data_IF_664641567243
#
_entry.id   IF_664641567243
#
_cell.length_a   1.000
_cell.length_b   1.000
_cell.length_c   1.000
_cell.angle_alpha   90.00
_cell.angle_beta   90.00
_cell.angle_gamma   90.00
#
_symmetry.space_group_name_H-M   'P 1'
#
loop_
_entity.id
_entity.type
_entity.pdbx_description
1 polymer ?
#
# COMPACT_ATOMS: atom_id res chain seq x y z
N UNK A 1 -4.51 21.79 5.78
CA UNK A 1 -2.83 20.73 6.58
C UNK A 1 -3.72 19.39 6.40
N UNK A 2 -3.29 18.28 6.52
CA UNK A 2 -3.40 17.21 6.57
C UNK A 2 -3.24 16.78 8.59
N UNK A 3 -4.61 16.03 8.66
CA UNK A 3 -4.48 15.84 10.28
C UNK A 3 -3.41 14.15 10.71
N UNK A 4 -2.28 14.95 10.94
CA UNK A 4 -1.26 13.96 11.10
C UNK A 4 -1.62 13.05 12.40
N UNK A 5 -2.11 11.56 12.38
CA UNK A 5 -2.59 10.76 13.57
C UNK A 5 -1.15 9.46 12.55
N UNK A 6 -0.46 8.78 13.65
CA UNK A 6 0.46 7.97 13.95
C UNK A 6 -0.24 6.60 13.80
N UNK A 7 -1.44 6.51 14.55
CA UNK A 7 -1.77 5.28 14.49
C UNK A 7 -2.23 4.68 12.51
N UNK A 8 -1.91 5.81 11.66
CA UNK A 8 -2.09 5.53 10.49
C UNK A 8 -1.18 4.45 10.18
N UNK A 9 -0.02 4.32 10.58
CA UNK A 9 1.28 3.22 10.64
C UNK A 9 0.54 2.19 11.19
N UNK A 10 0.01 1.74 12.03
CA UNK A 10 -0.56 0.44 12.45
C UNK A 10 -1.98 0.00 11.92
N UNK A 11 -2.76 0.91 11.01
CA UNK A 11 -3.47 0.69 10.28
C UNK A 11 -2.86 0.14 8.98
N UNK A 12 -2.05 0.84 8.36
CA UNK A 12 -1.80 0.43 6.59
C UNK A 12 -1.13 -0.73 7.51
N UNK A 13 -0.27 -1.26 8.26
CA UNK A 13 0.68 -1.94 8.81
C UNK A 13 -0.09 -2.99 9.96
N UNK A 14 0.86 -4.49 10.03
CA UNK A 14 0.22 -5.12 11.64
C UNK A 14 1.01 -4.08 12.26
N UNK A 15 0.94 -4.49 13.61
CA UNK A 15 1.69 -3.38 14.63
C UNK A 15 3.57 -3.39 14.71
N UNK A 16 3.88 -4.52 14.79
CA UNK A 16 5.40 -4.86 13.79
C UNK A 16 5.64 -4.12 12.68
N UNK A 17 4.79 -4.13 11.71
CA UNK A 17 4.95 -3.27 10.49
C UNK A 17 4.76 -1.67 10.83
N UNK A 18 4.35 -1.41 11.39
CA UNK A 18 3.59 -0.18 11.86
C UNK A 18 4.72 0.55 12.76
N UNK A 19 5.50 -0.19 13.34
CA UNK A 19 6.90 -0.03 14.28
C UNK A 19 8.17 0.71 12.95
N UNK A 20 8.34 -0.42 12.11
CA UNK A 20 8.91 -0.44 10.71
C UNK A 20 8.77 1.15 10.04
N UNK A 21 7.52 1.12 9.78
CA UNK A 21 7.02 2.59 8.84
C UNK A 21 7.34 3.76 9.82
N UNK A 22 7.39 4.02 10.85
CA UNK A 22 7.41 5.03 11.80
C UNK A 22 9.11 5.42 12.48
N UNK A 23 9.66 4.34 12.29
CA UNK A 23 11.02 3.96 12.22
C UNK A 23 11.88 5.04 10.40
N UNK A 24 10.69 5.06 9.19
CA UNK A 24 11.44 4.88 8.68
C UNK A 24 10.53 6.73 7.90
N UNK A 25 9.34 6.92 8.46
CA UNK A 25 9.25 7.99 8.67
C UNK A 25 9.79 9.32 9.54
N UNK A 26 10.21 8.64 10.87
CA UNK A 26 11.17 9.36 11.67
C UNK A 26 12.76 9.40 10.74
N UNK A 27 13.08 8.78 9.96
CA UNK A 27 14.43 9.21 9.30
C UNK A 27 14.38 10.21 8.39
N UNK A 28 13.05 9.73 7.52
CA UNK A 28 12.83 10.85 6.74
C UNK A 28 12.76 12.19 7.64
N UNK A 29 11.71 12.46 8.31
CA UNK A 29 11.60 14.00 9.94
C UNK A 29 13.00 14.53 9.74
N UNK A 30 13.70 13.25 10.70
CA UNK A 30 15.19 13.96 11.22
C UNK A 30 15.58 14.28 10.08
N UNK A 31 15.80 14.13 8.75
CA UNK A 31 17.25 14.55 8.04
C UNK A 31 16.41 15.74 7.02
N UNK A 32 14.94 16.11 7.35
CA UNK A 32 14.06 17.31 6.67
C UNK A 32 14.53 18.45 7.46
N UNK A 33 14.65 18.24 8.91
CA UNK A 33 14.50 19.37 10.26
C UNK A 33 15.91 19.58 9.92
N UNK A 34 17.09 18.68 10.00
CA UNK A 34 18.09 18.60 10.40
C UNK A 34 19.07 19.46 8.89
N UNK A 35 18.48 18.88 8.05
CA UNK A 35 19.20 19.42 6.76
C UNK A 35 20.41 18.67 6.72
N UNK A 36 20.61 17.32 7.02
CA UNK A 36 21.86 16.90 7.36
C UNK A 36 21.64 14.97 7.09
N UNK A 37 22.00 14.44 6.36
CA UNK A 37 21.65 13.05 5.76
C UNK A 37 21.26 12.12 6.96
N UNK A 38 21.04 11.63 7.36
CA UNK A 38 19.95 10.50 8.22
C UNK A 38 20.54 9.19 7.50
N UNK A 39 20.81 8.64 8.77
CA UNK A 39 20.88 7.36 7.97
C UNK A 39 20.02 6.01 9.01
N UNK A 40 19.47 4.70 8.79
CA UNK A 40 18.61 3.83 9.26
C UNK A 40 20.08 2.76 9.45
N UNK A 41 20.41 2.43 10.52
CA UNK A 41 21.60 1.23 10.34
C UNK A 41 20.78 0.01 10.23
N UNK A 42 21.30 -0.91 9.32
CA UNK A 42 20.75 -2.42 9.52
C UNK A 42 21.23 -3.14 10.29
N UNK A 43 21.28 -4.21 11.03
CA UNK A 43 21.52 -4.94 12.27
C UNK A 43 22.39 -5.85 11.63
N UNK A 44 23.89 -5.49 11.73
CA UNK A 44 24.96 -6.12 11.80
C UNK A 44 25.00 -7.57 12.58
N UNK A 45 24.49 -8.60 11.51
CA UNK A 45 24.90 -10.18 12.25
C UNK A 45 24.82 -10.12 14.02
N UNK A 46 25.51 -10.92 14.41
CA UNK A 46 25.67 -11.12 16.01
C UNK A 46 25.68 -9.73 17.14
N UNK A 47 25.89 -8.48 16.54
CA UNK A 47 26.17 -7.50 17.52
C UNK A 47 25.02 -6.48 17.98
N UNK A 48 23.79 -6.90 16.92
CA UNK A 48 22.65 -5.92 17.38
C UNK A 48 22.72 -5.34 16.73
N UNK A 49 21.94 -3.93 16.83
CA UNK A 49 21.56 -2.76 16.36
C UNK A 49 22.14 -1.40 17.22
N UNK A 50 22.93 -1.65 18.15
CA UNK A 50 23.04 -0.75 19.35
C UNK A 50 22.18 0.17 19.77
N UNK A 51 20.86 -0.07 20.04
CA UNK A 51 19.95 0.74 20.24
C UNK A 51 19.97 2.25 19.37
N UNK A 52 20.31 1.95 17.77
CA UNK A 52 20.37 3.14 17.10
C UNK A 52 19.46 3.17 16.07
N UNK A 53 18.00 3.33 16.05
CA UNK A 53 17.13 3.66 15.20
C UNK A 53 17.39 4.68 13.74
N UNK A 54 17.75 5.94 14.40
CA UNK A 54 18.20 6.79 13.03
C UNK A 54 19.30 7.55 14.21
N UNK A 55 20.13 7.84 12.60
CA UNK A 55 21.64 8.76 13.70
C UNK A 55 22.03 9.90 12.27
N UNK A 56 22.41 10.94 12.72
CA UNK A 56 23.44 11.82 12.05
C UNK A 56 24.39 11.47 12.45
N UNK A 57 25.57 11.96 11.56
CA UNK A 57 26.99 11.89 11.47
C UNK A 57 27.12 10.47 10.99
N UNK A 58 28.94 10.77 11.70
CA UNK A 58 29.71 9.60 11.51
C UNK A 58 30.38 8.86 12.98
N UNK A 59 29.89 7.41 12.93
CA UNK A 59 29.94 6.74 13.83
C UNK A 59 31.91 6.32 14.02
N UNK A 60 32.72 7.09 13.26
CA UNK A 60 33.86 7.24 13.63
C UNK A 60 34.16 8.66 14.27
N UNK A 61 33.51 9.13 14.67
CA UNK A 61 33.40 10.35 14.67
C UNK A 61 32.21 10.60 16.04
N UNK A 62 31.85 11.89 15.49
CA UNK A 62 30.50 12.50 16.03
C UNK A 62 28.98 12.36 15.69
N UNK A 63 27.93 11.82 16.23
CA UNK A 63 26.48 11.23 16.48
C UNK A 63 25.54 11.96 16.67
N UNK A 64 24.92 11.82 16.41
CA UNK A 64 23.57 12.05 17.31
C UNK A 64 22.16 11.01 16.46
N UNK A 65 21.63 10.36 17.84
CA UNK A 65 21.00 9.60 17.88
C UNK A 65 18.98 9.66 18.12
N UNK A 66 18.72 9.37 17.49
CA UNK A 66 17.22 9.42 17.38
C UNK A 66 16.92 7.68 17.82
N UNK A 67 15.91 7.54 18.81
CA UNK A 67 15.56 6.48 18.84
C UNK A 67 13.84 6.14 19.20
N UNK A 68 13.33 5.42 17.93
CA UNK A 68 12.13 5.27 17.53
C UNK A 68 11.57 4.00 18.49
N UNK A 69 10.30 4.85 19.35
CA UNK A 69 9.99 3.79 20.27
C UNK A 69 8.20 3.41 20.07
N UNK A 70 7.49 3.23 18.95
CA UNK A 70 5.94 2.63 18.71
C UNK A 70 5.21 2.41 19.57
N UNK A 71 4.98 3.39 20.61
CA UNK A 71 3.80 2.81 21.87
C UNK A 71 2.70 3.32 21.49
N UNK A 72 2.21 3.03 20.28
CA UNK A 72 0.97 3.80 19.81
C UNK A 72 -0.26 3.87 21.03
N UNK A 73 -0.93 2.69 21.89
CA UNK A 73 -1.39 2.29 22.67
C UNK A 73 -1.00 3.29 24.22
N UNK A 74 -0.32 4.04 24.14
CA UNK A 74 0.51 5.10 25.51
C UNK A 74 1.85 4.39 26.32
N UNK A 75 2.29 5.58 26.89
CA UNK A 75 3.29 5.72 27.56
C UNK A 75 3.32 5.14 29.13
N UNK A 76 3.24 4.14 29.31
CA UNK A 76 3.29 4.15 31.08
C UNK A 76 4.54 3.35 31.38
N UNK A 77 4.74 2.97 32.96
CA UNK A 77 6.20 2.56 33.66
C UNK A 77 6.57 1.56 33.27
N UNK A 78 6.04 0.48 32.42
CA UNK A 78 6.10 -0.67 32.46
C UNK A 78 7.67 -0.42 30.86
N UNK A 79 7.76 0.48 30.26
CA UNK A 79 8.47 0.82 29.34
C UNK A 79 9.28 1.47 29.90
N UNK A 80 9.51 2.42 31.02
CA UNK A 80 10.58 2.77 31.95
C UNK A 80 12.14 2.20 31.24
N UNK A 81 11.89 0.64 32.24
CA UNK A 81 13.20 -0.50 31.45
C UNK A 81 13.58 -0.27 30.02
N UNK A 82 12.94 -0.41 29.06
CA UNK A 82 13.14 -0.25 27.66
C UNK A 82 14.11 0.74 27.45
N UNK A 83 13.62 1.89 27.67
CA UNK A 83 14.15 3.01 27.26
C UNK A 83 16.01 3.54 28.55
N UNK A 84 15.57 2.35 29.27
CA UNK A 84 16.99 2.68 30.04
C UNK A 84 17.99 1.73 29.15
N UNK A 85 17.52 0.29 28.90
CA UNK A 85 18.24 -0.40 28.36
C UNK A 85 18.68 0.23 27.13
N UNK A 86 17.77 0.79 26.32
CA UNK A 86 18.16 1.37 24.76
C UNK A 86 19.75 2.52 24.90
N UNK A 87 19.46 3.44 25.76
CA UNK A 87 20.28 4.51 26.52
C UNK A 87 21.46 4.19 27.30
N UNK A 88 21.62 2.89 27.55
CA UNK A 88 22.57 1.92 28.02
C UNK A 88 23.18 1.39 27.09
N UNK A 89 23.01 0.58 25.71
CA UNK A 89 23.43 -0.13 24.79
C UNK A 89 24.09 0.78 23.74
N UNK A 90 23.43 2.68 23.66
CA UNK A 90 24.11 3.30 22.99
C UNK A 90 25.62 3.89 23.99
N UNK A 91 25.58 4.04 25.31
CA UNK A 91 27.06 4.10 25.94
C UNK A 91 27.54 3.13 26.13
N UNK A 92 27.43 1.80 25.60
CA UNK A 92 28.21 0.46 25.84
C UNK A 92 29.03 0.96 24.45
N UNK A 93 27.34 0.73 23.25
CA UNK A 93 28.37 1.06 21.87
C UNK A 93 29.95 2.12 21.64
N UNK A 94 29.22 3.58 22.39
CA UNK A 94 30.35 4.58 22.49
C UNK A 94 31.92 4.06 23.37
N UNK A 95 31.55 3.14 24.33
CA UNK A 95 32.67 2.66 25.09
C UNK A 95 33.67 1.63 23.99
N UNK A 96 33.05 0.96 22.97
CA UNK A 96 33.42 -0.13 22.41
C UNK A 96 34.06 0.22 20.86
N UNK A 97 33.40 1.40 20.74
CA UNK A 97 33.80 1.74 19.17
C UNK A 97 34.29 3.22 19.20
N UNK A 98 34.61 3.25 19.66
CA UNK A 98 35.20 5.01 19.97
C UNK A 98 34.20 6.40 19.59
N UNK A 99 33.09 6.35 19.47
CA UNK A 99 32.85 7.64 18.53
C UNK A 99 32.00 8.45 19.87
N UNK A 100 31.67 9.70 19.68
CA UNK A 100 31.30 10.52 20.30
C UNK A 100 29.90 10.56 20.38
N UNK A 101 29.03 10.41 21.31
CA UNK A 101 27.64 10.60 21.04
C UNK A 101 27.34 12.07 21.46
N UNK A 102 26.56 13.52 20.67
CA UNK A 102 26.16 14.35 21.00
C UNK A 102 24.88 14.53 21.33
N UNK A 103 23.66 13.86 21.07
CA UNK A 103 22.75 14.20 21.09
C UNK A 103 21.92 12.61 20.99
N UNK A 104 21.23 12.25 22.37
CA UNK A 104 20.18 11.29 22.18
C UNK A 104 18.53 11.60 22.03
N UNK A 105 17.85 11.13 21.48
CA UNK A 105 16.55 11.30 20.94
C UNK A 105 15.56 10.34 21.33
N UNK A 106 14.56 10.39 22.35
CA UNK A 106 13.70 9.69 22.30
C UNK A 106 12.41 10.29 21.54
N UNK A 107 11.74 9.22 20.44
CA UNK A 107 11.08 9.84 19.72
C UNK A 107 9.49 8.36 19.86
N UNK A 108 8.56 9.48 20.45
CA UNK A 108 7.37 8.34 20.83
C UNK A 108 6.26 8.92 19.48
N UNK A 109 5.19 8.16 19.07
CA UNK A 109 4.26 8.76 18.38
C UNK A 109 2.82 9.03 19.64
N UNK A 110 2.91 9.16 20.96
CA UNK A 110 1.79 9.13 21.52
C UNK A 110 2.44 10.37 22.75
N UNK A 111 1.49 11.02 23.32
CA UNK A 111 1.64 11.98 23.89
C UNK A 111 2.23 11.44 25.76
N UNK A 112 3.42 12.03 26.51
CA UNK A 112 3.98 11.09 27.43
C UNK A 112 2.80 11.49 28.42
N UNK A 113 2.31 10.43 29.62
CA UNK A 113 1.62 11.16 30.59
C UNK A 113 2.46 12.12 31.56
N UNK A 114 1.84 12.37 32.78
CA UNK A 114 2.53 13.10 33.64
C UNK A 114 3.46 12.86 34.22
N UNK A 115 2.94 11.14 34.95
CA UNK A 115 3.53 10.57 35.97
C UNK A 115 5.04 9.81 35.22
N UNK A 116 5.13 9.70 33.83
CA UNK A 116 5.97 9.33 33.10
C UNK A 116 6.50 10.58 32.87
N UNK A 117 6.52 11.54 32.69
CA UNK A 117 7.29 13.22 32.02
C UNK A 117 8.09 13.15 33.39
N UNK A 118 7.72 13.08 34.68
CA UNK A 118 8.12 13.72 35.81
C UNK A 118 9.11 12.71 35.83
N UNK A 119 8.99 11.38 35.72
CA UNK A 119 10.58 10.06 35.64
C UNK A 119 10.86 10.51 34.16
N UNK A 120 10.51 10.92 33.77
CA UNK A 120 11.55 11.10 32.08
C UNK A 120 12.62 12.69 32.75
N UNK A 121 12.00 13.67 33.24
CA UNK A 121 12.90 14.65 33.19
C UNK A 121 14.09 14.13 34.74
N UNK A 122 13.55 13.26 35.87
CA UNK A 122 14.44 13.04 36.87
C UNK A 122 15.39 11.74 36.51
N UNK A 123 15.30 11.33 35.13
CA UNK A 123 15.99 9.98 34.80
C UNK A 123 16.96 10.97 33.66
N UNK A 124 16.57 12.07 33.16
CA UNK A 124 17.67 13.19 32.09
C UNK A 124 18.52 13.77 33.35
N UNK A 125 18.25 14.26 34.17
CA UNK A 125 18.86 14.93 35.20
C UNK A 125 19.86 13.39 35.84
N UNK A 126 20.18 12.67 36.16
CA UNK A 126 20.77 11.62 36.34
C UNK A 126 21.49 10.69 35.43
N UNK A 127 21.84 11.60 34.14
CA UNK A 127 22.71 11.06 33.13
C UNK A 127 23.60 12.78 32.31
N UNK A 128 23.64 13.56 33.40
CA UNK A 128 24.16 14.79 32.88
C UNK A 128 25.76 14.75 33.02
N UNK A 129 26.20 13.44 33.96
CA UNK A 129 27.52 13.18 34.26
C UNK A 129 28.41 12.76 32.58
N UNK A 130 27.13 12.17 31.47
CA UNK A 130 27.30 11.70 30.05
C UNK A 130 28.19 12.49 29.21
N UNK A 131 27.71 14.08 29.90
CA UNK A 131 27.96 14.97 28.71
C UNK A 131 26.80 15.00 27.31
N UNK A 132 26.17 14.14 27.30
CA UNK A 132 25.08 13.40 25.98
C UNK A 132 24.09 14.77 26.29
N UNK A 133 23.23 15.58 25.43
CA UNK A 133 22.22 16.08 25.30
C UNK A 133 21.24 15.26 24.99
N UNK A 134 20.53 15.00 25.98
CA UNK A 134 19.28 13.89 25.87
C UNK A 134 17.59 14.56 25.43
N UNK A 135 16.82 14.16 24.92
CA UNK A 135 15.50 15.27 24.02
C UNK A 135 14.77 14.08 23.73
N UNK A 136 13.53 14.49 23.97
CA UNK A 136 12.12 13.70 23.67
C UNK A 136 11.30 14.40 22.34
N UNK A 137 10.96 13.94 21.29
CA UNK A 137 9.93 13.99 20.51
C UNK A 137 8.93 13.05 20.89
N UNK A 138 7.81 13.65 21.95
CA UNK A 138 6.87 13.06 21.68
C UNK A 138 5.60 13.42 20.92
N UNK A 139 4.35 13.30 20.96
CA UNK A 139 3.16 13.43 19.62
C UNK A 139 3.16 14.91 19.27
N UNK A 140 3.04 15.63 20.48
CA UNK A 140 2.75 17.29 20.06
C UNK A 140 4.17 17.39 19.23
N UNK A 141 5.36 17.31 20.31
CA UNK A 141 6.88 17.84 19.10
C UNK A 141 7.11 17.22 17.74
N UNK A 142 6.40 15.77 17.81
CA UNK A 142 6.76 15.62 15.84
C UNK A 142 5.08 15.63 15.16
N UNK A 143 4.55 16.21 15.46
CA UNK A 143 3.45 16.80 14.98
C UNK A 143 3.78 18.67 14.58
N UNK A 144 4.33 18.89 15.65
CA UNK A 144 4.88 20.32 15.36
C UNK A 144 6.16 20.12 14.33
N UNK A 145 6.61 19.46 14.36
CA UNK A 145 8.25 19.22 13.09
C UNK A 145 7.07 18.93 12.06
N UNK A 146 6.57 18.00 11.69
CA UNK A 146 5.55 17.75 10.84
C UNK A 146 4.84 18.62 10.15
N UNK A 147 4.32 19.84 10.91
CA UNK A 147 3.80 20.77 10.45
C UNK A 147 4.63 22.01 9.90
N UNK A 148 6.14 21.76 10.05
CA UNK A 148 6.79 22.36 9.42
C UNK A 148 6.96 22.39 7.86
N UNK A 149 7.15 23.80 6.79
CA UNK A 149 7.58 23.69 5.50
C UNK A 149 8.51 22.29 5.05
N UNK A 150 9.51 22.28 6.02
CA UNK A 150 10.60 21.42 5.07
C UNK A 150 10.09 19.96 5.47
N UNK A 151 8.90 19.51 5.82
CA UNK A 151 8.33 18.36 6.32
C UNK A 151 7.48 18.06 5.51
N UNK A 152 6.56 18.97 4.75
CA UNK A 152 5.51 19.12 4.26
C UNK A 152 5.22 17.35 3.11
N UNK A 153 6.38 17.39 2.35
CA UNK A 153 6.36 16.38 1.78
C UNK A 153 6.34 15.03 2.63
N UNK A 154 6.85 14.98 3.69
CA UNK A 154 6.89 13.57 4.59
C UNK A 154 5.45 13.56 5.29
N UNK A 155 4.73 14.80 5.53
CA UNK A 155 3.25 14.96 6.24
C UNK A 155 2.41 14.04 5.12
N UNK A 156 2.48 14.82 3.89
CA UNK A 156 2.21 14.52 3.00
C UNK A 156 1.89 12.56 2.43
N UNK A 157 2.98 12.07 2.43
CA UNK A 157 3.79 10.88 2.22
C UNK A 157 2.82 9.87 3.19
N UNK A 158 2.86 10.49 4.73
CA UNK A 158 2.52 9.52 5.59
C UNK A 158 1.13 9.51 6.37
N UNK A 159 0.61 11.26 6.20
CA UNK A 159 -0.50 11.84 6.38
C UNK A 159 -1.51 12.30 6.00
N UNK A 160 -1.64 12.22 4.79
CA UNK A 160 -1.95 13.20 3.66
C UNK A 160 -3.39 12.13 3.46
N UNK A 161 -5.09 12.57 4.13
CA UNK A 161 -6.09 11.49 3.83
C UNK A 161 -6.05 11.87 2.69
N UNK A 162 -6.53 13.24 1.76
CA UNK A 162 -6.48 13.50 0.41
C UNK A 162 -5.57 13.35 -0.82
N UNK A 163 -5.33 12.19 -1.19
CA UNK A 163 -4.43 11.60 -2.06
C UNK A 163 -5.61 11.24 -3.04
N UNK A 164 -6.34 12.04 -3.81
CA UNK A 164 -7.08 12.08 -4.61
C UNK A 164 -6.09 13.04 -6.33
N UNK A 165 -6.11 12.16 -6.81
CA UNK A 165 -5.76 12.83 -8.49
C UNK A 165 -5.99 13.99 -9.33
N UNK A 166 -6.73 15.11 -8.68
CA UNK A 166 -7.35 16.03 -9.31
C UNK A 166 -7.12 17.06 -9.40
N UNK A 167 -6.18 17.73 -8.28
CA UNK A 167 -6.00 18.99 -8.52
C UNK A 167 -4.51 19.50 -8.52
N UNK A 168 -3.69 19.45 -9.54
CA UNK A 168 -3.15 20.50 -10.34
C UNK A 168 -3.18 20.57 -11.58
N UNK A 169 -3.38 21.51 -12.02
CA UNK A 169 -3.13 22.01 -13.35
C UNK A 169 -2.00 23.52 -13.20
N UNK A 170 -0.92 22.86 -13.70
CA UNK A 170 0.19 23.66 -13.94
C UNK A 170 0.36 24.00 -15.49
N UNK A 171 0.31 25.60 -16.21
CA UNK A 171 0.33 25.56 -17.45
C UNK A 171 1.65 24.72 -18.11
N UNK A 172 1.46 24.93 -19.19
CA UNK A 172 2.90 24.30 -20.10
C UNK A 172 4.02 24.84 -19.77
N UNK A 173 4.71 23.94 -18.91
CA UNK A 173 6.11 24.22 -19.22
C UNK A 173 7.06 23.23 -20.47
N UNK A 174 7.83 24.21 -20.68
CA UNK A 174 8.66 23.82 -22.03
C UNK A 174 9.82 23.16 -21.18
N UNK A 175 10.32 21.85 -20.69
CA UNK A 175 11.14 21.04 -20.24
C UNK A 175 12.49 20.23 -21.01
N UNK A 176 13.36 20.56 -20.88
CA UNK A 176 14.65 20.01 -21.59
C UNK A 176 14.48 18.82 -21.04
N UNK A 177 14.65 17.82 -21.95
CA UNK A 177 15.17 16.38 -21.40
C UNK A 177 16.49 16.11 -20.68
N UNK A 178 15.84 15.64 -19.36
CA UNK A 178 17.06 15.12 -18.98
C UNK A 178 17.58 13.64 -18.96
N UNK A 179 18.92 13.43 -19.17
CA UNK A 179 19.54 12.26 -19.49
C UNK A 179 19.48 11.02 -18.86
N UNK A 180 19.21 9.94 -19.70
CA UNK A 180 18.30 8.76 -18.77
C UNK A 180 19.05 7.96 -18.06
N UNK A 181 18.73 8.28 -16.70
CA UNK A 181 19.54 7.24 -15.55
C UNK A 181 18.55 6.42 -15.00
N UNK A 182 17.69 5.96 -15.80
CA UNK A 182 16.57 4.69 -15.34
C UNK A 182 15.92 5.22 -14.15
N UNK A 183 15.69 6.09 -13.85
CA UNK A 183 15.18 6.18 -12.07
C UNK A 183 13.63 6.91 -12.60
N UNK A 184 12.07 6.58 -12.22
CA UNK A 184 11.06 7.18 -13.07
C UNK A 184 10.20 8.05 -11.93
N UNK A 185 11.04 9.46 -12.45
CA UNK A 185 10.21 10.12 -11.62
C UNK A 185 9.20 11.52 -12.44
N UNK A 186 8.57 12.29 -11.89
CA UNK A 186 7.69 13.15 -12.42
C UNK A 186 8.25 14.39 -13.72
N UNK A 187 7.90 14.30 -14.75
CA UNK A 187 8.59 14.82 -15.93
C UNK A 187 9.68 14.05 -16.62
N UNK A 188 9.88 12.55 -15.89
CA UNK A 188 10.50 12.07 -17.04
C UNK A 188 9.94 11.65 -17.81
N UNK A 189 10.84 11.73 -19.48
CA UNK A 189 10.51 10.97 -20.79
C UNK A 189 11.48 10.32 -21.07
N UNK A 190 10.88 8.98 -21.21
CA UNK A 190 11.81 7.91 -21.65
C UNK A 190 11.34 8.10 -22.80
N UNK A 191 11.39 9.14 -23.88
CA UNK A 191 11.47 9.28 -25.15
C UNK A 191 10.19 9.19 -25.84
N UNK A 192 9.19 7.90 -24.64
CA UNK A 192 7.69 8.00 -25.14
C UNK A 192 6.40 8.46 -24.21
N UNK A 193 7.05 8.40 -22.81
CA UNK A 193 5.68 8.92 -21.64
C UNK A 193 6.17 9.84 -20.79
N UNK A 194 5.64 10.69 -20.41
CA UNK A 194 5.69 11.69 -19.70
C UNK A 194 4.94 10.96 -18.27
N UNK A 195 5.81 11.03 -17.35
CA UNK A 195 5.49 10.55 -15.70
C UNK A 195 4.58 11.79 -15.54
N UNK A 196 3.63 11.90 -14.46
CA UNK A 196 2.65 12.64 -13.77
C UNK A 196 3.16 13.03 -12.01
N UNK A 197 3.26 11.60 -11.69
CA UNK A 197 3.68 11.20 -10.38
C UNK A 197 4.97 10.20 -10.14
N UNK A 198 5.79 10.34 -9.12
CA UNK A 198 6.82 9.21 -9.10
C UNK A 198 5.84 8.11 -8.56
N UNK A 199 7.16 7.00 -9.26
CA UNK A 199 6.60 6.25 -9.70
C UNK A 199 6.33 4.94 -8.41
N UNK A 200 5.29 4.07 -8.25
CA UNK A 200 5.47 3.26 -6.59
C UNK A 200 6.11 2.45 -7.33
N UNK A 201 7.72 1.91 -6.60
CA UNK A 201 8.71 0.85 -6.89
C UNK A 201 8.66 0.15 -5.67
N UNK A 202 8.61 -1.04 -5.92
CA UNK A 202 8.60 -2.51 -4.68
C UNK A 202 10.13 -3.45 -5.32
N UNK A 203 11.28 -3.44 -4.29
CA UNK A 203 12.14 -4.34 -4.74
C UNK A 203 11.70 -5.45 -4.41
N UNK A 204 12.32 -6.31 -5.14
CA UNK A 204 13.23 -7.57 -4.77
C UNK A 204 13.44 -7.45 -3.70
N UNK A 205 13.21 -8.69 -2.47
CA UNK A 205 13.70 -8.61 -1.33
C UNK A 205 15.31 -8.60 -1.24
N UNK A 206 15.98 -10.24 -2.28
CA UNK A 206 17.45 -10.11 -2.45
C UNK A 206 18.08 -8.72 -3.17
N UNK A 207 17.47 -7.75 -3.75
CA UNK A 207 17.21 -6.72 -5.00
C UNK A 207 17.62 -6.65 -6.12
N UNK A 208 17.27 -8.58 -6.56
CA UNK A 208 18.07 -8.64 -7.67
C UNK A 208 16.79 -8.09 -9.10
N UNK A 209 15.75 -7.25 -9.10
CA UNK A 209 14.88 -7.24 -9.73
C UNK A 209 13.97 -6.11 -8.75
N UNK A 210 13.43 -4.56 -9.47
CA UNK A 210 12.20 -3.89 -8.95
C UNK A 210 11.03 -4.10 -10.07
N UNK A 211 9.91 -3.66 -9.40
CA UNK A 211 8.73 -3.60 -9.80
C UNK A 211 8.19 -2.30 -9.98
N UNK A 212 8.21 -1.86 -10.92
CA UNK A 212 7.41 0.13 -11.00
C UNK A 212 6.20 0.08 -11.19
N UNK A 213 4.93 1.05 -11.23
CA UNK A 213 4.19 1.55 -11.21
C UNK A 213 4.39 2.94 -11.53
N UNK A 214 3.52 3.00 -12.33
CA UNK A 214 3.39 4.80 -12.54
C UNK A 214 1.92 5.11 -13.43
N UNK A 215 1.46 6.51 -13.74
CA UNK A 215 0.51 6.93 -14.90
C UNK A 215 1.25 7.61 -15.45
N UNK A 216 0.82 7.87 -16.51
CA UNK A 216 1.96 8.60 -17.72
C UNK A 216 0.72 9.11 -18.73
N UNK A 217 1.53 10.26 -19.47
CA UNK A 217 0.91 10.16 -21.02
C UNK A 217 1.91 10.28 -21.77
N UNK A 218 1.06 9.39 -22.87
CA UNK A 218 2.14 8.93 -24.30
C UNK A 218 1.90 9.99 -25.03
N UNK A 219 3.51 10.44 -25.57
CA UNK A 219 4.21 11.71 -26.21
C UNK A 219 3.70 11.58 -27.70
N UNK A 220 3.72 10.49 -28.27
CA UNK A 220 3.31 9.77 -29.80
C UNK A 220 2.45 8.32 -29.84
N UNK A 221 1.11 8.61 -30.46
CA UNK A 221 0.40 9.47 -30.23
C UNK A 221 -0.18 10.13 -29.41
N UNK A 222 0.33 11.92 -29.33
CA UNK A 222 0.27 12.36 -27.81
C UNK A 222 -1.47 12.24 -27.46
N UNK A 223 -1.47 12.83 -25.74
CA UNK A 223 -2.75 12.68 -25.44
C UNK A 223 -3.86 11.41 -24.88
N UNK A 224 -2.99 10.22 -25.15
CA UNK A 224 -3.03 9.05 -24.84
C UNK A 224 -3.00 8.66 -23.09
N UNK A 225 -3.35 8.99 -22.13
CA UNK A 225 -3.25 8.33 -20.72
C UNK A 225 -2.78 7.12 -20.78
N UNK A 226 -1.94 6.23 -19.97
CA UNK A 226 -1.38 5.00 -19.53
C UNK A 226 -1.54 4.72 -18.64
N UNK A 227 -1.20 3.80 -18.06
CA UNK A 227 -0.97 2.94 -16.91
C UNK A 227 0.52 1.83 -17.40
N UNK A 228 1.41 2.27 -16.41
CA UNK A 228 2.92 1.79 -16.96
C UNK A 228 2.81 0.96 -15.60
N UNK A 229 3.48 -0.50 -16.09
CA UNK A 229 4.09 -1.42 -15.12
C UNK A 229 5.58 -1.90 -15.97
N UNK A 230 6.60 -1.68 -15.21
CA UNK A 230 7.83 -1.78 -15.44
C UNK A 230 8.57 -3.15 -14.78
N UNK A 231 9.20 -4.10 -14.57
CA UNK A 231 10.10 -4.83 -14.34
C UNK A 231 11.55 -4.47 -14.61
N UNK A 232 12.67 -4.09 -14.01
CA UNK A 232 14.09 -3.68 -14.23
C UNK A 232 14.99 -5.08 -13.27
N UNK A 233 15.53 -5.89 -13.97
CA UNK A 233 16.78 -6.61 -12.96
C UNK A 233 17.58 -5.73 -13.29
N UNK A 234 18.43 -5.72 -11.91
CA UNK A 234 19.59 -5.34 -11.66
C UNK A 234 20.56 -6.36 -11.59
N UNK A 235 20.56 -7.91 -11.44
CA UNK A 235 21.26 -9.10 -11.55
C UNK A 235 20.16 -10.06 -11.96
N UNK A 236 20.67 -11.09 -12.83
CA UNK A 236 19.88 -12.20 -13.62
C UNK A 236 19.36 -12.82 -12.25
N UNK A 237 18.06 -13.55 -11.99
CA UNK A 237 17.42 -14.16 -11.18
C UNK A 237 15.95 -14.65 -11.61
N UNK A 238 15.78 -16.16 -11.10
CA UNK A 238 14.36 -16.79 -12.03
C UNK A 238 13.55 -16.37 -11.50
N UNK A 239 13.26 -15.30 -10.32
CA UNK A 239 12.44 -14.92 -9.97
C UNK A 239 12.22 -13.39 -10.93
N UNK A 240 12.83 -13.09 -11.00
CA UNK A 240 13.24 -12.06 -12.02
C UNK A 240 12.36 -11.91 -13.24
N UNK A 241 13.36 -12.98 -14.16
CA UNK A 241 13.06 -13.02 -14.80
C UNK A 241 11.53 -13.32 -15.21
N UNK A 242 10.96 -14.76 -14.39
CA UNK A 242 9.62 -14.93 -14.21
C UNK A 242 8.86 -13.52 -13.90
N UNK A 243 9.11 -12.71 -13.83
CA UNK A 243 8.15 -11.62 -13.78
C UNK A 243 8.28 -10.53 -14.90
N UNK A 244 9.44 -10.86 -15.83
CA UNK A 244 9.75 -9.95 -17.05
C UNK A 244 8.76 -10.75 -18.19
N UNK A 245 9.16 -11.71 -18.18
CA UNK A 245 8.28 -13.04 -19.20
C UNK A 245 6.57 -12.91 -18.71
N UNK A 246 6.32 -12.92 -17.41
CA UNK A 246 4.66 -12.49 -16.88
C UNK A 246 4.33 -11.15 -17.35
N UNK A 247 5.03 -10.43 -17.55
CA UNK A 247 4.74 -8.89 -18.26
C UNK A 247 4.42 -8.85 -19.55
N UNK A 248 5.30 -10.13 -20.31
CA UNK A 248 5.02 -10.33 -21.49
C UNK A 248 3.88 -10.88 -22.16
N UNK A 249 3.69 -12.18 -21.20
CA UNK A 249 2.31 -12.50 -21.34
C UNK A 249 1.11 -12.03 -20.95
N UNK A 250 1.14 -11.50 -20.08
CA UNK A 250 0.00 -10.47 -20.09
C UNK A 250 0.15 -9.64 -20.79
N UNK A 251 1.45 -9.10 -21.83
CA UNK A 251 0.75 -8.62 -22.63
C UNK A 251 0.32 -9.11 -24.38
N UNK A 252 0.21 -10.43 -24.68
CA UNK A 252 -0.10 -11.22 -25.21
C UNK A 252 -1.47 -11.41 -24.39
N UNK A 253 -1.71 -11.79 -23.56
CA UNK A 253 -3.06 -11.94 -23.11
C UNK A 253 -3.89 -10.73 -23.21
N UNK A 254 -3.52 -9.40 -23.17
CA UNK A 254 -4.00 -8.35 -23.84
C UNK A 254 -4.42 -7.92 -24.80
N UNK A 255 -3.69 -8.72 -25.95
CA UNK A 255 -4.18 -9.24 -27.21
C UNK A 255 -5.11 -10.00 -27.20
N UNK A 256 -5.01 -10.62 -26.78
CA UNK A 256 -6.29 -12.16 -26.86
C UNK A 256 -7.67 -11.52 -26.35
N UNK A 257 -7.69 -10.33 -25.41
CA UNK A 257 -8.37 -9.80 -24.81
C UNK A 257 -8.91 -8.51 -25.41
N UNK A 258 -8.55 -8.33 -26.33
CA UNK A 258 -9.03 -6.79 -27.48
C UNK A 258 -10.06 -6.67 -27.56
N UNK A 259 -11.14 -6.08 -27.14
CA UNK A 259 -12.40 -5.44 -27.46
C UNK A 259 -13.43 -6.19 -26.06
N UNK A 260 -12.46 -7.11 -25.00
CA UNK A 260 -12.89 -7.37 -24.40
C UNK A 260 -14.11 -5.98 -23.66
N UNK A 261 -15.16 -5.83 -22.76
CA UNK A 261 -15.71 -4.75 -21.72
C UNK A 261 -15.16 -4.82 -20.67
N UNK A 262 -14.55 -3.83 -19.94
CA UNK A 262 -14.39 -3.94 -18.81
C UNK A 262 -12.68 -4.76 -18.41
N UNK A 263 -12.10 -5.00 -19.15
CA UNK A 263 -10.87 -4.84 -19.47
C UNK A 263 -9.80 -4.02 -19.95
N UNK A 264 -8.79 -3.60 -19.32
CA UNK A 264 -7.91 -2.60 -19.85
C UNK A 264 -7.44 -3.14 -21.51
N UNK A 265 -6.80 -2.30 -22.22
CA UNK A 265 -6.26 -2.37 -23.36
C UNK A 265 -4.51 -2.52 -23.05
N UNK A 266 -4.04 -3.02 -24.07
CA UNK A 266 -2.62 -3.03 -24.23
C UNK A 266 -2.50 -1.54 -24.91
N UNK A 267 -1.61 -0.69 -24.74
CA UNK A 267 -0.96 0.19 -25.22
C UNK A 267 0.26 -0.13 -26.10
N UNK A 268 1.01 -0.22 -25.06
CA UNK A 268 2.31 -0.37 -25.39
C UNK A 268 2.87 -1.56 -24.40
N UNK A 269 4.39 -2.77 -25.76
CA UNK A 269 5.03 -3.43 -24.87
C UNK A 269 6.36 -2.60 -24.97
N UNK A 270 6.92 -2.30 -24.23
CA UNK A 270 8.52 -1.99 -24.59
C UNK A 270 9.88 -2.63 -23.70
N UNK A 271 10.71 -2.74 -24.34
CA UNK A 271 11.53 -3.84 -24.05
C UNK A 271 13.41 -2.67 -24.17
N UNK A 272 14.03 -2.49 -22.98
CA UNK A 272 15.43 -1.97 -23.38
C UNK A 272 16.38 -2.61 -22.33
N UNK A 273 17.31 -3.69 -23.73
CA UNK A 273 18.17 -4.60 -23.41
C UNK A 273 17.25 -5.72 -22.98
N UNK A 274 17.93 -6.57 -21.95
CA UNK A 274 17.61 -8.03 -21.69
C UNK A 274 16.85 -7.24 -19.87
N UNK A 275 17.32 -6.60 -19.56
CA UNK A 275 17.07 -6.03 -18.16
C UNK A 275 16.09 -5.52 -17.78
N UNK A 276 15.01 -4.89 -18.89
CA UNK A 276 14.08 -3.71 -19.02
C UNK A 276 12.49 -4.43 -19.68
N UNK A 277 11.53 -4.80 -19.07
CA UNK A 277 9.80 -4.88 -19.43
C UNK A 277 9.32 -3.73 -19.05
N UNK A 278 9.04 -3.06 -20.06
CA UNK A 278 7.46 -1.98 -19.50
C UNK A 278 6.16 -2.36 -20.41
N UNK A 279 5.14 -2.69 -19.87
CA UNK A 279 3.87 -2.70 -20.29
C UNK A 279 2.80 -1.57 -19.96
N UNK A 280 2.45 -0.49 -21.20
CA UNK A 280 1.90 0.41 -21.11
C UNK A 280 0.02 -0.17 -21.37
N UNK A 281 -0.72 0.30 -19.98
CA UNK A 281 -2.02 -0.02 -20.77
C UNK A 281 -2.86 1.12 -20.68
N UNK A 282 -4.34 1.01 -21.11
CA UNK A 282 -5.15 1.99 -21.42
C UNK A 282 -5.74 2.64 -19.82
N UNK A 283 -5.22 4.10 -19.50
CA UNK A 283 -5.69 4.44 -18.35
C UNK A 283 -7.46 4.49 -18.41
N UNK A 284 -7.92 4.28 -17.54
CA UNK A 284 -9.52 4.64 -17.62
C UNK A 284 -9.59 5.58 -16.66
N UNK A 285 -10.64 6.68 -17.59
CA UNK A 285 -11.09 8.13 -16.30
C UNK A 285 -12.26 7.43 -15.69
N UNK A 286 -11.74 8.16 -14.32
CA UNK A 286 -13.33 7.28 -13.26
C UNK A 286 -12.83 7.41 -11.81
N UNK A 287 -13.62 7.48 -11.02
CA UNK A 287 -12.82 7.50 -9.41
C UNK A 287 -12.81 5.84 -9.20
N UNK A 288 -11.38 5.35 -8.30
CA UNK A 288 -11.22 4.18 -7.61
C UNK A 288 -12.84 4.07 -7.30
N UNK A 289 -12.50 2.53 -6.54
CA UNK A 289 -14.06 1.86 -6.12
C UNK A 289 -13.83 2.44 -4.53
N UNK A 290 -12.42 2.16 -3.80
CA UNK A 290 -12.42 3.26 -2.81
C UNK A 290 -12.76 4.26 -2.82
N UNK A 291 -12.44 5.28 -3.24
CA UNK A 291 -13.38 6.65 -3.20
C UNK A 291 -14.67 6.54 -3.18
N UNK A 292 -15.26 6.00 -4.33
CA UNK A 292 -16.66 5.92 -4.49
C UNK A 292 -17.79 5.35 -4.17
N UNK A 293 -17.09 3.93 -3.70
CA UNK A 293 -17.80 3.50 -2.68
C UNK A 293 -17.00 2.52 -1.54
N UNK A 294 -16.02 3.36 -0.96
CA UNK A 294 -15.16 2.60 0.21
C UNK A 294 -15.96 3.19 1.47
N UNK A 295 -15.78 2.18 2.76
CA UNK A 295 -16.07 2.42 3.79
C UNK A 295 -16.31 3.57 4.91
N UNK A 296 -16.05 4.68 4.09
CA UNK A 296 -15.98 6.17 4.63
C UNK A 296 -17.38 6.51 5.53
N UNK A 297 -18.47 5.65 5.27
CA UNK A 297 -19.53 5.99 5.47
C UNK A 297 -20.01 4.46 5.60
N UNK A 298 -21.00 4.53 6.46
CA UNK A 298 -22.04 3.17 6.58
C UNK A 298 -23.27 3.30 4.99
N UNK A 299 -23.10 2.45 4.30
CA UNK A 299 -23.58 2.52 2.92
C UNK A 299 -25.43 2.13 3.46
N UNK A 300 -26.13 3.13 2.86
CA UNK A 300 -27.32 2.76 2.83
C UNK A 300 -28.45 1.87 2.12
N UNK A 301 -29.66 1.36 1.58
CA UNK A 301 -29.84 0.48 0.75
C UNK A 301 -29.43 0.67 -0.43
N UNK A 302 -29.38 2.17 -1.50
CA UNK A 302 -28.95 2.44 -2.25
C UNK A 302 -27.76 2.55 -2.30
N UNK A 303 -26.77 2.91 -1.47
CA UNK A 303 -25.10 2.31 -1.53
C UNK A 303 -24.96 1.25 -1.29
N UNK A 304 -25.61 0.18 -1.31
CA UNK A 304 -25.68 -1.52 -1.29
C UNK A 304 -25.83 -1.72 -2.95
N UNK A 305 -27.03 -1.38 -3.33
CA UNK A 305 -27.62 -1.21 -4.66
C UNK A 305 -26.44 -0.94 -5.67
N UNK A 306 -26.00 0.00 -5.41
CA UNK A 306 -24.20 0.76 -6.17
C UNK A 306 -23.31 -0.69 -6.15
N UNK A 307 -22.80 -0.84 -5.04
CA UNK A 307 -21.63 -1.89 -4.74
C UNK A 307 -22.22 -2.94 -5.56
N UNK A 308 -23.43 -3.48 -5.40
CA UNK A 308 -23.80 -5.10 -5.78
C UNK A 308 -23.78 -4.69 -7.37
N UNK A 309 -24.24 -3.77 -8.00
CA UNK A 309 -24.34 -2.97 -9.62
C UNK A 309 -22.84 -2.94 -10.25
N UNK A 310 -21.96 -2.50 -9.34
CA UNK A 310 -20.65 -2.72 -9.72
C UNK A 310 -19.75 -4.05 -9.81
N UNK A 311 -19.85 -4.93 -8.60
CA UNK A 311 -19.64 -5.80 -8.27
C UNK A 311 -20.20 -6.96 -9.23
N UNK A 312 -21.32 -6.99 -9.84
CA UNK A 312 -21.54 -7.68 -10.76
C UNK A 312 -20.76 -7.77 -12.49
N UNK A 313 -20.49 -6.19 -12.56
CA UNK A 313 -19.83 -5.88 -13.71
C UNK A 313 -18.27 -6.42 -13.79
N UNK A 314 -17.95 -6.14 -12.38
CA UNK A 314 -16.60 -7.05 -11.86
C UNK A 314 -16.34 -8.58 -12.29
N UNK A 315 -17.55 -9.20 -11.98
CA UNK A 315 -17.40 -10.64 -12.58
C UNK A 315 -17.30 -11.24 -13.71
N UNK A 316 -18.36 -10.54 -14.51
CA UNK A 316 -18.23 -10.35 -16.11
C UNK A 316 -17.14 -10.05 -16.45
N UNK A 317 -16.02 -9.30 -16.39
CA UNK A 317 -14.72 -8.61 -16.79
C UNK A 317 -13.52 -10.24 -16.61
N UNK A 318 -13.98 -10.74 -15.27
CA UNK A 318 -13.40 -12.10 -14.54
C UNK A 318 -13.38 -12.96 -15.28
N UNK A 319 -14.72 -13.57 -15.37
CA UNK A 319 -15.57 -14.67 -16.09
C UNK A 319 -14.88 -14.78 -17.44
N UNK A 320 -14.29 -13.94 -18.42
CA UNK A 320 -13.97 -13.53 -19.72
C UNK A 320 -11.75 -13.99 -19.40
N UNK A 321 -11.66 -13.46 -18.03
CA UNK A 321 -9.95 -14.10 -17.74
C UNK A 321 -10.61 -15.53 -17.50
N UNK A 322 -11.41 -15.71 -16.60
CA UNK A 322 -11.71 -17.22 -16.48
C UNK A 322 -11.34 -18.02 -17.36
N UNK A 323 -12.45 -17.86 -18.23
CA UNK A 323 -12.51 -18.86 -19.56
C UNK A 323 -11.35 -19.28 -20.24
N UNK A 324 -10.41 -18.27 -20.15
CA UNK A 324 -9.37 -18.51 -20.89
C UNK A 324 -7.99 -19.06 -20.04
N UNK A 325 -8.71 -19.44 -18.39
CA UNK A 325 -7.65 -20.18 -17.80
C UNK A 325 -6.67 -19.31 -17.15
N UNK A 326 -7.37 -18.14 -16.97
CA UNK A 326 -6.42 -17.06 -15.90
C UNK A 326 -7.34 -16.55 -14.77
N UNK A 327 -6.42 -15.82 -13.72
CA UNK A 327 -7.07 -15.20 -12.55
C UNK A 327 -6.65 -14.10 -12.38
N UNK A 328 -7.00 -13.22 -11.86
CA UNK A 328 -6.76 -11.40 -11.30
C UNK A 328 -5.35 -11.61 -10.26
N UNK A 329 -6.17 -12.00 -9.19
CA UNK A 329 -5.47 -12.72 -8.45
C UNK A 329 -5.23 -11.48 -7.08
N UNK A 330 -5.52 -10.53 -7.41
CA UNK A 330 -5.13 -8.93 -6.94
C UNK A 330 -6.01 -8.01 -6.73
N UNK A 331 -6.75 -8.51 -6.95
CA UNK A 331 -8.61 -7.39 -6.74
C UNK A 331 -8.44 -6.46 -5.14
N UNK A 332 -8.65 -5.43 -5.46
CA UNK A 332 -8.11 -4.32 -4.34
C UNK A 332 -9.47 -3.47 -4.82
N UNK A 333 -9.80 -2.27 -3.92
CA UNK A 333 -10.71 -1.41 -4.41
C UNK A 333 -10.10 -0.01 -5.10
N UNK A 334 -8.41 -0.18 -5.17
CA UNK A 334 -7.89 0.73 -6.06
C UNK A 334 -7.75 -0.16 -7.29
N UNK A 335 -7.91 -1.02 -7.69
CA UNK A 335 -7.72 -2.19 -9.49
C UNK A 335 -8.96 -1.77 -9.91
N UNK A 336 -10.07 -1.46 -9.44
CA UNK A 336 -11.85 -0.95 -9.96
C UNK A 336 -11.77 0.05 -9.95
N UNK A 337 -12.38 0.75 -10.97
CA UNK A 337 -12.51 2.09 -11.24
C UNK A 337 -13.91 2.09 -11.54
N UNK A 338 -14.57 3.23 -11.21
CA UNK A 338 -16.02 3.70 -11.69
C UNK A 338 -16.27 4.83 -12.35
N UNK A 339 -16.42 4.03 -13.81
CA UNK A 339 -16.65 5.45 -14.63
C UNK A 339 -18.01 6.19 -14.13
N UNK A 340 -17.59 7.41 -14.80
CA UNK A 340 -18.52 8.98 -14.27
C UNK A 340 -19.93 8.24 -15.05
N UNK A 341 -21.06 8.21 -14.69
CA UNK A 341 -22.38 8.63 -15.05
C UNK A 341 -22.81 7.18 -15.33
N UNK A 342 -21.64 6.12 -14.98
CA UNK A 342 -22.05 4.33 -14.92
C UNK A 342 -21.75 3.92 -13.48
N UNK A 343 -22.78 3.19 -13.06
CA UNK A 343 -22.57 2.02 -12.03
C UNK A 343 -21.69 0.72 -12.51
N UNK A 344 -20.94 0.73 -13.48
CA UNK A 344 -20.52 -0.45 -14.14
C UNK A 344 -18.88 0.23 -13.28
N UNK A 345 -18.13 -0.85 -13.16
CA UNK A 345 -16.47 -0.92 -12.57
C UNK A 345 -16.15 -1.59 -13.52
N UNK A 346 -14.73 -0.88 -13.73
CA UNK A 346 -14.17 -1.43 -14.63
C UNK A 346 -12.72 -2.13 -13.89
N UNK A 347 -12.09 -2.92 -14.59
CA UNK A 347 -10.78 -3.40 -14.28
C UNK A 347 -9.70 -2.13 -14.71
N UNK A 348 -8.74 -1.86 -13.86
CA UNK A 348 -7.72 -1.18 -14.26
C UNK A 348 -6.28 -1.63 -14.90
N UNK A 349 -6.61 -3.01 -14.99
CA UNK A 349 -5.40 -3.62 -14.49
C UNK A 349 -5.78 -5.69 -14.82
N UNK A 350 -4.68 -6.69 -15.32
CA UNK A 350 -5.03 -8.05 -14.97
C UNK A 350 -4.28 -8.41 -13.97
N UNK A 351 -3.69 -8.01 -12.86
CA UNK A 351 -3.09 -7.59 -12.02
C UNK A 351 -2.09 -9.13 -11.83
N UNK A 352 -2.10 -9.91 -11.43
CA UNK A 352 -1.02 -11.16 -11.62
C UNK A 352 -1.61 -12.05 -12.41
N UNK A 353 -2.45 -11.34 -13.50
CA UNK A 353 -2.96 -12.48 -14.60
C UNK A 353 -1.54 -12.90 -15.49
N UNK A 354 -1.23 -14.01 -15.79
CA UNK A 354 0.30 -14.68 -16.62
C UNK A 354 1.19 -14.39 -15.73
N UNK A 355 1.21 -14.09 -14.07
CA UNK A 355 2.58 -13.97 -13.79
C UNK A 355 2.71 -15.42 -12.38
N UNK A 356 3.44 -16.39 -12.66
CA UNK A 356 3.51 -16.71 -11.97
C UNK A 356 2.91 -17.58 -10.37
N UNK A 357 2.30 -18.33 -10.06
CA UNK A 357 1.78 -18.20 -8.15
C UNK A 357 3.23 -17.56 -7.21
N UNK A 358 3.08 -16.81 -6.24
CA UNK A 358 3.94 -16.89 -5.28
C UNK A 358 3.36 -16.88 -3.79
N UNK A 359 3.86 -17.53 -2.69
CA UNK A 359 3.33 -17.29 -1.60
C UNK A 359 3.26 -16.07 -1.24
N UNK A 360 2.25 -15.90 -0.49
CA UNK A 360 1.48 -14.42 -0.14
C UNK A 360 1.62 -13.32 -1.04
N UNK A 361 1.09 -13.99 -2.01
CA UNK A 361 0.92 -13.04 -3.35
C UNK A 361 -0.91 -12.39 -3.11
N UNK A 362 -0.74 -10.71 -3.66
CA UNK A 362 -2.38 -10.74 -3.62
C UNK A 362 -1.89 -9.33 -2.63
N UNK A 363 -2.81 -8.39 -2.64
CA UNK A 363 -3.34 -7.33 -1.79
C UNK A 363 -4.09 -7.33 -0.17
N UNK A 364 -3.68 -6.92 1.00
CA UNK A 364 -3.96 -7.45 1.58
C UNK A 364 -4.89 -5.98 1.79
N UNK A 365 -6.33 -6.00 2.77
CA UNK A 365 -6.80 -7.33 3.12
C UNK A 365 -7.73 -8.45 2.77
N UNK A 366 -7.67 -8.26 1.61
CA UNK A 366 -8.48 -9.29 0.33
C UNK A 366 -7.71 -10.34 0.00
N UNK A 367 -6.30 -10.35 0.61
CA UNK A 367 -5.96 -11.95 0.15
C UNK A 367 -6.68 -13.12 0.76
N UNK A 368 -6.73 -14.16 -0.57
CA UNK A 368 -7.89 -15.42 0.22
C UNK A 368 -6.65 -16.03 0.68
N UNK A 369 -7.36 -17.38 1.97
CA UNK A 369 -6.35 -17.86 2.74
C UNK A 369 -5.43 -18.98 1.76
N UNK A 370 -5.59 -19.58 0.59
CA UNK A 370 -4.71 -20.16 -0.57
C UNK A 370 -3.59 -19.25 -0.80
N UNK A 371 -3.86 -18.09 -0.84
CA UNK A 371 -2.35 -16.89 -1.45
C UNK A 371 -1.63 -16.89 -0.32
N UNK A 372 -1.63 -17.09 0.77
CA UNK A 372 -1.39 -16.95 2.44
C UNK A 372 -0.09 -18.46 2.28
N UNK A 373 -1.27 -19.34 2.35
CA UNK A 373 -0.80 -20.81 2.27
C UNK A 373 -0.86 -21.51 1.49
N UNK A 374 -0.27 -21.52 -0.05
CA UNK A 374 -0.68 -22.04 -1.36
C UNK A 374 0.26 -23.43 -0.91
N UNK A 375 0.88 -23.92 -0.51
CA UNK A 375 1.20 -25.65 -0.05
C UNK A 375 0.11 -26.09 1.10
N UNK A 376 -0.58 -25.67 1.74
CA UNK A 376 -1.82 -25.95 2.42
C UNK A 376 -3.29 -26.17 1.96
N UNK A 377 -3.50 -25.53 0.59
CA UNK A 377 -4.76 -25.23 0.26
C UNK A 377 -5.24 -26.47 -0.84
N UNK A 378 -6.41 -26.49 -0.91
CA UNK A 378 -6.00 -28.02 -1.76
C UNK A 378 -6.48 -27.86 -2.92
N UNK A 379 -6.40 -26.47 -3.57
CA UNK A 379 -5.98 -26.35 -4.86
C UNK A 379 -5.22 -24.99 -4.76
N UNK A 380 -4.34 -24.57 -6.01
CA UNK A 380 -3.54 -23.46 -5.72
C UNK A 380 -4.64 -22.26 -6.19
N UNK A 381 -4.42 -21.08 -5.81
CA UNK A 381 -4.58 -19.63 -6.29
C UNK A 381 -5.11 -19.77 -7.68
N UNK A 382 -6.48 -19.07 -8.06
CA UNK A 382 -6.78 -18.94 -9.49
C UNK A 382 -8.49 -18.62 -9.51
N UNK A 383 -9.18 -18.89 -10.07
CA UNK A 383 -10.65 -18.60 -10.31
C UNK A 383 -11.23 -18.71 -8.92
N UNK A 384 -11.36 -19.20 -8.01
CA UNK A 384 -12.05 -19.26 -7.04
C UNK A 384 -11.44 -18.25 -5.64
N UNK A 385 -10.46 -17.71 -6.20
CA UNK A 385 -9.27 -16.63 -5.39
C UNK A 385 -10.35 -15.88 -6.18
N UNK A 386 -10.16 -15.29 -6.81
CA UNK A 386 -11.14 -13.85 -7.40
C UNK A 386 -12.61 -13.82 -6.66
N UNK A 387 -12.81 -14.97 -7.05
CA UNK A 387 -14.26 -15.23 -6.32
C UNK A 387 -14.55 -14.66 -4.62
N UNK A 388 -13.35 -14.81 -3.82
CA UNK A 388 -13.37 -14.53 -2.48
C UNK A 388 -13.05 -13.33 -2.60
N UNK A 389 -12.44 -12.86 -3.48
CA UNK A 389 -11.95 -11.54 -3.51
C UNK A 389 -12.77 -9.98 -3.50
N UNK A 390 -13.86 -10.47 -4.31
CA UNK A 390 -15.02 -9.78 -5.07
C UNK A 390 -15.83 -10.19 -4.01
N UNK A 391 -15.80 -11.13 -2.85
CA UNK A 391 -16.95 -10.93 -2.00
C UNK A 391 -16.32 -10.65 -0.67
N UNK A 392 -15.24 -10.16 -1.01
CA UNK A 392 -14.58 -9.48 0.40
C UNK A 392 -14.30 -7.88 0.16
N UNK A 393 -14.26 -7.69 -1.22
CA UNK A 393 -15.04 -6.34 -1.67
C UNK A 393 -16.57 -6.18 -1.19
N UNK A 394 -16.85 -6.36 -2.11
CA UNK A 394 -18.41 -6.13 -1.27
C UNK A 394 -18.97 -6.27 0.28
N UNK A 395 -18.67 -7.11 0.84
CA UNK A 395 -18.41 -7.22 2.14
C UNK A 395 -17.88 -6.16 2.76
N UNK A 396 -16.53 -5.71 2.70
CA UNK A 396 -15.98 -4.47 3.44
C UNK A 396 -16.55 -3.15 2.85
N UNK A 397 -16.73 -3.10 1.25
CA UNK A 397 -17.76 -2.06 1.16
C UNK A 397 -18.88 -1.56 1.70
N UNK A 398 -19.95 -2.67 2.17
CA UNK A 398 -21.49 -2.34 2.84
C UNK A 398 -20.78 -2.49 4.53
N UNK A 399 -19.99 -2.90 4.82
CA UNK A 399 -20.05 -3.40 6.06
C UNK A 399 -18.95 -2.01 7.01
N UNK A 400 -18.04 -1.61 6.17
CA UNK A 400 -17.59 -0.36 6.75
C UNK A 400 -15.70 -1.29 7.17
N UNK A 401 -15.87 -2.73 7.46
CA UNK A 401 -15.38 -3.40 8.34
C UNK A 401 -14.20 -4.35 7.34
N UNK A 402 -12.43 -3.74 6.72
CA UNK A 402 -12.30 -5.23 6.13
C UNK A 402 -11.50 -6.07 7.10
N UNK A 403 -12.00 -7.63 6.07
CA UNK A 403 -11.99 -8.63 6.79
C UNK A 403 -12.87 -9.24 8.06
N UNK A 404 -13.56 -8.21 8.34
CA UNK A 404 -14.75 -8.69 9.02
C UNK A 404 -15.56 -9.64 8.39
N UNK A 405 -16.14 -10.95 8.84
CA UNK A 405 -17.48 -11.42 8.59
C UNK A 405 -18.65 -11.13 9.23
N UNK A 406 -18.82 -9.89 9.34
CA UNK A 406 -20.64 -9.84 10.09
C UNK A 406 -21.53 -9.89 9.16
N UNK A 407 -22.36 -10.34 9.76
CA UNK A 407 -23.97 -9.86 9.00
C UNK A 407 -24.18 -8.96 8.42
N UNK A 408 -24.18 -8.72 7.01
CA UNK A 408 -24.40 -7.09 6.30
C UNK A 408 -26.14 -6.96 6.54
N UNK A 409 -26.67 -7.83 6.85
CA UNK A 409 -28.26 -7.37 6.99
C UNK A 409 -28.38 -6.49 8.65
N UNK A 410 -27.50 -6.90 9.57
CA UNK A 410 -27.17 -5.93 10.65
C UNK A 410 -26.97 -4.41 10.14
N UNK A 411 -26.46 -4.49 8.90
CA UNK A 411 -25.82 -2.96 8.67
C UNK A 411 -26.86 -2.20 7.56
N UNK A 412 -27.43 -3.09 6.70
CA UNK A 412 -28.48 -2.81 5.77
C UNK A 412 -29.62 -4.08 5.55
N UNK A 413 -30.63 -4.09 6.43
CA UNK A 413 -31.61 -4.66 7.10
C UNK A 413 -32.23 -5.02 5.71
N UNK A 414 -32.43 -4.60 4.69
CA UNK A 414 -32.93 -4.68 3.31
C UNK A 414 -32.09 -5.54 2.45
N UNK A 415 -30.80 -6.11 2.92
CA UNK A 415 -30.34 -6.75 2.40
C UNK A 415 -30.77 -8.40 1.85
N UNK A 416 -30.36 -8.76 0.85
CA UNK A 416 -30.91 -10.08 0.57
C UNK A 416 -30.43 -11.48 1.10
N UNK A 417 -31.13 -12.16 2.25
CA UNK A 417 -30.52 -13.30 2.29
C UNK A 417 -29.70 -14.27 1.76
N UNK A 418 -30.57 -14.56 0.83
CA UNK A 418 -30.07 -15.17 -0.86
C UNK A 418 -28.60 -14.94 -1.07
N UNK A 419 -28.20 -13.39 -0.98
CA UNK A 419 -27.19 -13.02 -1.15
C UNK A 419 -26.00 -12.80 -0.80
N UNK A 420 -26.59 -12.89 0.99
CA UNK A 420 -25.55 -12.76 2.01
C UNK A 420 -25.29 -14.12 2.32
N UNK A 421 -25.96 -15.40 2.08
CA UNK A 421 -25.19 -16.98 2.21
C UNK A 421 -24.63 -17.03 0.69
N UNK A 422 -24.56 -16.42 -0.57
CA UNK A 422 -23.76 -16.76 -1.31
C UNK A 422 -22.54 -15.82 -1.16
N UNK A 423 -22.54 -14.74 -0.20
CA UNK A 423 -21.03 -14.13 -0.36
C UNK A 423 -20.76 -15.09 0.77
N UNK A 424 -21.28 -15.33 1.94
CA UNK A 424 -20.68 -15.96 2.92
C UNK A 424 -19.91 -17.34 2.53
N UNK A 425 -20.51 -17.89 1.57
CA UNK A 425 -20.10 -19.36 0.34
C UNK A 425 -18.14 -19.07 -0.19
N UNK A 426 -18.62 -17.75 -1.07
CA UNK A 426 -17.56 -17.19 -1.53
C UNK A 426 -16.59 -16.81 -0.83
N UNK A 427 -16.75 -16.73 0.26
CA UNK A 427 -16.41 -16.43 1.99
C UNK A 427 -15.29 -17.44 2.39
N UNK A 428 -15.32 -18.84 1.73
CA UNK A 428 -15.47 -20.00 2.55
C UNK A 428 -13.59 -19.96 2.31
N UNK A 429 -13.29 -20.34 3.28
CA UNK A 429 -11.80 -20.65 3.83
C UNK A 429 -11.29 -21.87 2.62
N UNK A 430 -12.25 -22.67 2.14
CA UNK A 430 -11.94 -23.67 1.37
C UNK A 430 -12.04 -23.68 -0.15
N UNK A 431 -11.03 -23.15 -1.21
CA UNK A 431 -11.63 -22.95 -2.43
C UNK A 431 -12.55 -23.68 -3.61
N UNK A 432 -12.82 -24.84 -2.93
CA UNK A 432 -13.81 -26.58 -3.87
C UNK A 432 -15.16 -25.57 -2.97
N UNK A 433 -15.13 -25.19 -2.06
CA UNK A 433 -16.92 -25.20 -1.02
C UNK A 433 -17.35 -23.26 -1.80
N UNK A 434 -16.94 -22.60 -2.45
CA UNK A 434 -16.88 -21.42 -3.07
C UNK A 434 -17.79 -22.01 -4.18
N UNK A 435 -18.23 -21.18 -4.78
CA UNK A 435 -19.09 -21.30 -6.62
C UNK A 435 -18.03 -21.86 -7.38
N UNK A 436 -18.26 -22.55 -8.18
CA UNK A 436 -17.67 -22.85 -9.12
C UNK A 436 -17.32 -21.81 -10.31
N UNK A 437 -18.03 -20.98 -10.57
CA UNK A 437 -18.01 -20.09 -11.99
C UNK A 437 -18.49 -18.59 -11.22
N UNK A 438 -18.04 -18.04 -11.34
CA UNK A 438 -17.90 -16.59 -10.91
C UNK A 438 -19.34 -16.06 -11.57
N UNK A 439 -20.08 -16.52 -12.28
CA UNK A 439 -21.44 -15.90 -13.37
C UNK A 439 -22.52 -16.00 -12.23
N UNK A 440 -22.05 -17.31 -11.22
CA UNK A 440 -23.23 -17.45 -10.54
C UNK A 440 -23.14 -16.72 -9.32
N UNK A 441 -21.90 -16.04 -8.81
CA UNK A 441 -22.30 -14.81 -7.90
C UNK A 441 -22.71 -13.35 -8.69
N UNK A 442 -22.39 -13.11 -9.84
CA UNK A 442 -22.75 -12.04 -10.60
C UNK A 442 -24.38 -12.09 -10.50
N UNK A 443 -24.61 -13.45 -11.14
CA UNK A 443 -26.50 -13.47 -11.26
C UNK A 443 -26.73 -13.16 -9.92
N UNK A 444 -26.62 -13.42 -8.55
CA UNK A 444 -27.56 -13.34 -7.52
C UNK A 444 -26.90 -11.81 -7.16
N UNK A 445 -25.65 -11.22 -7.26
CA UNK A 445 -25.78 -9.52 -7.83
C UNK A 445 -26.21 -8.71 -8.41
N UNK A 446 -26.84 -9.44 -9.46
CA UNK A 446 -27.89 -8.43 -10.19
C UNK A 446 -29.18 -8.59 -9.66
N UNK A 447 -30.31 -9.69 -9.26
CA UNK A 447 -30.93 -9.97 -8.49
C UNK A 447 -31.42 -9.17 -6.94
N UNK A 448 -30.21 -9.29 -6.44
CA UNK A 448 -29.90 -8.14 -5.17
C UNK A 448 -29.99 -6.92 -5.47
N UNK A 449 -29.44 -6.22 -6.20
CA UNK A 449 -29.63 -5.31 -6.59
C UNK A 449 -30.73 -4.83 -7.10
N UNK A 450 -31.90 -5.64 -7.79
CA UNK A 450 -32.80 -5.24 -8.27
C UNK A 450 -33.97 -4.91 -6.71
N UNK A 451 -33.58 -5.51 -6.15
CA UNK A 451 -34.33 -6.06 -4.64
C UNK A 451 -34.21 -4.46 -3.84
N UNK A 452 -33.16 -4.58 -3.75
CA UNK A 452 -32.24 -2.86 -3.26
C UNK A 452 -32.71 -1.58 -3.93
N UNK A 453 -32.90 -1.83 -5.06
CA UNK A 453 -33.41 -0.45 -5.39
C UNK A 453 -35.04 -0.23 -5.74
N UNK A 454 -35.96 -1.28 -5.50
CA UNK A 454 -37.37 -0.90 -5.72
C UNK A 454 -37.81 -0.50 -4.04
N UNK A 455 -37.04 -0.83 -3.24
CA UNK A 455 -37.52 -0.80 -2.14
C UNK A 455 -38.84 -1.78 -1.81
N UNK A 456 -38.80 -2.13 -0.29
CA UNK A 456 -40.33 -3.22 0.29
C UNK A 456 -41.27 -2.60 0.12
N UNK A 457 -42.08 -2.96 -1.23
CA UNK A 457 -43.31 -2.33 -1.08
C UNK A 457 -43.83 -3.19 0.24
N UNK A 458 -44.04 -2.07 1.18
CA UNK A 458 -44.40 -2.63 2.56
C UNK A 458 -45.85 -3.44 2.78
#
# INVERSE_FOLDING_TARGET
MPSVNFLAHAMRQNEAGGRIEFEQMLGMLVQAIEGIQARIPEPSGSEGDWGIDVLIGELHGRVSIWQAKYYIDGFNSKHHEKVRRSFKSALDARAKHHHVIDRWILCIPCTMPPASDRWWGEWVEQQEDTGIKIGLWDENKLRDLLARPEADHIRNLYYNPYRSPVDDHPAPITLAVPADDGQWRPGWINGHHLLHEDAVETPAADRSWVWRQATADRISPPGQRVVLRQVQLFRDSPHGRARQDGLVDQAALLDDLAGVRGLPRKAELIRVGDSVVTLATTYSAGSSWREALGPATALDRLGAAAVTAAAAAVCDSLHELHRRGHAHRALSPDVLILREGRLAAVLRDLGLAAIPVTPGEGIAPYQAPEQLRPGLAPVPPGPSTDIYQVAALVHHSISGMPGAVLPLRAVVPEFPDVLEDMLARALDADPTRRPADIRVLAAELRRAREVLSRGAMS
#
